data_IF_222114304981
#
_entry.id   IF_222114304981
#
_cell.length_a   1.000
_cell.length_b   1.000
_cell.length_c   1.000
_cell.angle_alpha   90.00
_cell.angle_beta   90.00
_cell.angle_gamma   90.00
#
_symmetry.space_group_name_H-M   'P 1'
#
loop_
_entity.id
_entity.type
_entity.pdbx_description
1 polymer ?
#
# COMPACT_ATOMS: atom_id res chain seq x y z
N UNK A 1 -24.36 -1.72 5.18
CA UNK A 1 -23.63 -1.98 4.70
C UNK A 1 -22.63 -3.23 5.33
N UNK A 2 -22.56 -4.41 4.26
CA UNK A 2 -21.93 -5.85 4.98
C UNK A 2 -20.67 -5.83 5.13
N UNK A 3 -20.32 -5.94 6.58
CA UNK A 3 -18.70 -5.97 6.95
C UNK A 3 -17.58 -6.03 6.14
N UNK A 4 -17.90 -7.88 5.81
CA UNK A 4 -17.22 -8.38 4.58
C UNK A 4 -16.69 -7.43 3.24
N UNK A 5 -17.58 -6.57 2.54
CA UNK A 5 -17.96 -6.04 1.66
C UNK A 5 -16.88 -4.94 1.67
N UNK A 6 -16.99 -4.26 3.22
CA UNK A 6 -16.43 -2.51 3.52
C UNK A 6 -14.77 -3.32 3.50
N UNK A 7 -14.38 -4.33 4.41
CA UNK A 7 -13.33 -4.75 4.19
C UNK A 7 -12.16 -5.10 2.88
N UNK A 8 -13.09 -5.79 2.11
CA UNK A 8 -12.60 -5.94 0.76
C UNK A 8 -12.37 -5.00 0.07
N UNK A 9 -13.27 -3.72 -0.02
CA UNK A 9 -13.30 -2.31 -0.31
C UNK A 9 -12.11 -1.51 0.04
N UNK A 10 -11.72 -1.55 1.69
CA UNK A 10 -10.44 -1.19 2.22
C UNK A 10 -9.13 -1.49 2.10
N UNK A 11 -9.59 -3.06 1.57
CA UNK A 11 -7.90 -3.45 1.62
C UNK A 11 -7.71 -3.63 0.12
N UNK A 12 -8.36 -3.07 -0.73
CA UNK A 12 -8.27 -2.97 -2.18
C UNK A 12 -7.21 -1.57 -2.72
N UNK A 13 -8.04 -0.59 -1.14
CA UNK A 13 -7.22 0.76 -1.80
C UNK A 13 -5.85 0.91 -1.52
N UNK A 14 -5.58 1.33 -3.25
CA UNK A 14 -3.71 2.04 -2.88
C UNK A 14 -3.26 2.88 -1.76
N UNK A 15 -2.98 2.34 -0.57
CA UNK A 15 -2.62 3.12 0.45
C UNK A 15 -1.28 3.11 1.12
N UNK A 16 -0.14 2.58 0.50
CA UNK A 16 0.89 3.22 0.79
C UNK A 16 1.25 4.19 1.73
N UNK A 17 2.05 4.24 2.84
CA UNK A 17 2.64 5.30 3.24
C UNK A 17 3.26 6.63 2.68
N UNK A 18 2.71 7.30 2.79
CA UNK A 18 3.20 8.34 2.06
C UNK A 18 2.47 9.06 0.46
N UNK A 19 0.67 7.68 0.37
CA UNK A 19 0.42 8.04 -1.25
C UNK A 19 -1.30 7.32 -1.08
N UNK A 20 -1.52 7.72 0.47
CA UNK A 20 -2.93 7.44 0.82
C UNK A 20 -3.88 8.55 0.45
N UNK A 21 -3.74 9.55 0.03
CA UNK A 21 -4.87 10.34 -0.76
C UNK A 21 -6.03 10.01 -1.52
N UNK A 22 -5.85 8.86 -2.47
CA UNK A 22 -6.90 8.48 -2.54
C UNK A 22 -7.65 7.60 -2.28
N UNK A 23 -6.87 6.83 -1.22
CA UNK A 23 -7.38 5.74 -0.05
C UNK A 23 -8.65 6.92 0.46
N UNK A 24 -8.10 7.72 1.31
CA UNK A 24 -8.57 9.18 2.01
C UNK A 24 -10.32 9.38 1.15
N UNK A 25 -10.15 9.60 0.05
CA UNK A 25 -11.15 10.25 -0.64
C UNK A 25 -12.69 8.87 -0.56
N UNK A 26 -11.37 7.61 -1.07
CA UNK A 26 -12.83 6.67 -0.64
C UNK A 26 -13.34 6.55 0.70
N UNK A 27 -12.40 6.77 1.94
CA UNK A 27 -12.52 6.57 2.96
C UNK A 27 -13.77 7.31 3.40
N UNK A 28 -13.91 9.01 3.14
CA UNK A 28 -14.31 9.74 3.54
C UNK A 28 -15.95 9.61 2.71
N UNK A 29 -15.80 8.98 1.90
CA UNK A 29 -17.46 8.79 1.17
C UNK A 29 -18.01 7.54 2.09
N UNK A 30 -17.29 6.74 2.12
CA UNK A 30 -17.72 5.69 3.33
C UNK A 30 -18.21 6.14 4.90
N UNK A 31 -17.80 7.29 5.07
CA UNK A 31 -18.28 7.51 6.61
C UNK A 31 -19.01 8.56 6.16
N UNK A 32 -19.59 9.28 4.92
CA UNK A 32 -20.42 10.11 5.07
C UNK A 32 -22.31 9.85 5.29
N UNK A 33 -22.40 8.67 5.09
CA UNK A 33 -23.55 8.07 5.51
C UNK A 33 -23.84 8.27 6.85
N UNK A 34 -22.36 7.90 7.62
CA UNK A 34 -22.68 7.68 9.25
C UNK A 34 -22.43 8.89 9.96
N UNK A 35 -22.05 10.13 9.62
CA UNK A 35 -21.25 11.50 9.84
C UNK A 35 -22.27 12.13 9.81
N UNK A 36 -21.88 13.68 10.80
CA UNK A 36 -23.00 14.53 10.23
C UNK A 36 -22.13 15.38 9.50
N UNK A 37 -20.13 15.85 9.69
CA UNK A 37 -19.58 16.42 8.76
C UNK A 37 -18.44 14.82 8.63
N UNK A 38 -17.93 15.07 7.74
CA UNK A 38 -16.56 14.86 6.86
C UNK A 38 -15.47 15.70 6.47
N UNK A 39 -14.53 15.56 7.08
CA UNK A 39 -13.57 16.68 6.80
C UNK A 39 -11.72 15.37 6.17
N UNK A 40 -11.38 15.89 5.29
CA UNK A 40 -9.92 15.33 5.27
C UNK A 40 -8.73 16.39 5.49
N UNK A 41 -8.00 16.50 6.29
CA UNK A 41 -6.51 17.04 6.18
C UNK A 41 -5.64 16.88 5.45
N UNK A 42 -4.86 18.25 5.30
CA UNK A 42 -3.57 18.45 4.03
C UNK A 42 -2.51 17.03 4.51
N UNK A 43 -3.03 16.09 5.64
CA UNK A 43 -2.32 14.98 5.81
C UNK A 43 -2.99 13.53 5.28
N UNK A 44 -3.83 13.62 4.91
CA UNK A 44 -4.95 12.98 3.93
C UNK A 44 -5.58 12.36 5.35
N UNK A 45 -5.59 12.57 7.04
CA UNK A 45 -6.24 12.05 7.46
C UNK A 45 -7.94 12.85 7.29
N UNK A 46 -9.08 11.58 7.49
CA UNK A 46 -10.10 11.07 7.45
C UNK A 46 -11.20 11.32 8.70
N UNK A 47 -12.02 12.58 8.78
CA UNK A 47 -12.00 12.49 10.28
C UNK A 47 -13.58 12.69 9.84
N UNK A 48 -14.74 11.72 10.97
CA UNK A 48 -15.84 11.91 10.60
C UNK A 48 -16.51 12.53 12.10
N UNK A 49 -17.02 13.13 12.13
CA UNK A 49 -17.56 13.83 13.59
C UNK A 49 -19.01 13.22 13.57
N UNK A 50 -19.53 12.96 14.49
CA UNK A 50 -20.96 12.65 15.07
C UNK A 50 -21.44 12.77 16.43
N UNK A 51 -22.58 13.92 16.13
CA UNK A 51 -23.07 14.44 17.68
C UNK A 51 -24.20 14.13 17.72
N UNK A 52 -24.01 13.57 19.17
CA UNK A 52 -24.96 12.72 20.25
C UNK A 52 -26.23 13.88 20.61
N UNK A 53 -26.15 14.98 19.84
CA UNK A 53 -27.36 16.21 20.09
C UNK A 53 -27.41 16.50 22.05
N UNK A 54 -26.56 16.04 22.74
CA UNK A 54 -26.34 16.06 24.00
C UNK A 54 -25.84 17.44 24.43
N UNK A 55 -26.05 18.38 25.41
CA UNK A 55 -25.09 19.28 25.88
C UNK A 55 -24.33 18.90 26.96
N UNK A 56 -22.95 19.27 26.99
CA UNK A 56 -21.94 18.75 27.79
C UNK A 56 -21.44 17.44 27.63
N UNK A 57 -21.41 16.32 26.85
CA UNK A 57 -21.38 15.37 25.96
C UNK A 57 -19.94 15.07 26.06
N UNK A 58 -19.39 14.05 26.96
CA UNK A 58 -18.07 13.94 26.34
C UNK A 58 -17.56 13.52 24.91
N UNK A 59 -16.64 13.90 24.41
CA UNK A 59 -16.35 13.34 23.23
C UNK A 59 -15.48 12.09 23.08
N UNK A 60 -15.80 11.19 22.27
CA UNK A 60 -14.71 10.12 22.40
C UNK A 60 -14.14 10.20 20.51
N UNK A 61 -12.93 9.55 20.46
CA UNK A 61 -12.18 9.90 19.33
C UNK A 61 -12.33 8.22 19.49
N UNK A 62 -12.18 7.35 18.20
CA UNK A 62 -11.70 6.90 17.42
C UNK A 62 -10.85 6.72 16.51
N UNK A 63 -9.58 5.63 16.52
CA UNK A 63 -8.33 5.89 15.75
C UNK A 63 -7.78 5.02 14.97
N UNK A 64 -8.03 4.95 14.03
CA UNK A 64 -7.35 3.84 13.22
C UNK A 64 -6.11 4.28 11.92
N UNK A 65 -5.23 3.68 11.49
CA UNK A 65 -4.71 4.15 10.73
C UNK A 65 -5.18 3.49 9.31
N UNK A 66 -5.31 4.44 7.98
CA UNK A 66 -5.46 4.00 6.77
C UNK A 66 -4.12 3.53 5.96
N UNK A 67 -2.94 3.70 6.13
CA UNK A 67 -2.07 3.32 5.33
C UNK A 67 -1.51 2.21 5.59
N UNK A 68 -0.54 1.24 4.69
CA UNK A 68 -0.15 0.00 4.49
C UNK A 68 1.14 -0.38 3.89
N UNK A 69 2.00 -1.25 4.21
CA UNK A 69 3.37 -1.41 3.76
C UNK A 69 3.32 -1.29 2.46
N UNK A 70 4.18 -1.15 1.67
CA UNK A 70 4.78 -1.40 0.18
C UNK A 70 6.07 -0.93 -0.27
N UNK A 71 5.83 -0.98 -1.52
CA UNK A 71 7.43 -0.48 -1.85
C UNK A 71 7.27 1.06 -2.59
N UNK A 72 8.56 1.67 -2.86
CA UNK A 72 8.63 2.88 -3.39
C UNK A 72 9.86 2.84 -4.42
N UNK A 73 9.44 2.48 -5.79
CA UNK A 73 10.51 2.41 -6.73
C UNK A 73 11.73 3.76 -6.69
N UNK A 74 12.63 2.95 -6.59
CA UNK A 74 14.33 3.92 -6.66
C UNK A 74 14.71 3.94 -7.57
N UNK A 75 14.38 3.14 -8.83
CA UNK A 75 15.26 3.27 -10.12
C UNK A 75 14.13 2.98 -10.74
N UNK A 76 14.32 2.75 -12.57
CA UNK A 76 14.16 2.13 -13.35
C UNK A 76 14.86 2.09 -14.58
N UNK A 77 15.28 0.86 -14.72
CA UNK A 77 16.21 -0.30 -15.15
C UNK A 77 15.90 -0.16 -16.84
N UNK A 78 16.83 -0.75 -17.45
CA UNK A 78 16.72 -0.94 -19.03
C UNK A 78 15.64 -2.95 -18.90
N UNK A 79 15.53 -2.79 -19.70
CA UNK A 79 14.08 -4.19 -19.87
C UNK A 79 13.30 -4.27 -19.25
N UNK A 80 12.61 -3.36 -18.10
CA UNK A 80 11.28 -3.40 -17.72
C UNK A 80 11.69 -3.76 -16.00
N UNK A 81 12.97 -3.69 -15.61
CA UNK A 81 13.29 -3.98 -14.15
C UNK A 81 13.27 -2.61 -13.23
N UNK A 82 12.62 -2.58 -12.28
CA UNK A 82 12.30 -1.34 -11.07
C UNK A 82 13.28 -1.85 -9.96
N UNK A 83 14.08 -0.62 -9.56
CA UNK A 83 14.58 -1.05 -8.20
C UNK A 83 13.74 -0.59 -7.34
N UNK A 84 13.48 -1.00 -5.79
CA UNK A 84 12.56 -0.34 -5.23
C UNK A 84 13.35 -0.53 -3.74
N UNK A 85 12.61 -0.11 -2.85
CA UNK A 85 13.09 0.48 -2.02
C UNK A 85 11.41 -0.05 -0.57
N UNK A 86 12.02 -0.70 0.72
CA UNK A 86 10.54 -1.68 1.30
C UNK A 86 9.97 0.04 2.32
N UNK A 87 8.98 0.21 1.77
CA UNK A 87 8.11 1.20 2.93
C UNK A 87 7.32 0.51 3.86
N UNK A 88 7.67 0.80 5.35
CA UNK A 88 6.56 -0.46 6.27
C UNK A 88 7.93 -1.09 6.53
N UNK A 89 7.07 -2.20 7.25
CA UNK A 89 7.92 -3.72 7.99
C UNK A 89 7.63 -4.87 6.92
N UNK A 90 8.11 -5.17 5.87
CA UNK A 90 8.27 -6.39 4.48
C UNK A 90 9.08 -7.13 5.15
N UNK A 91 9.32 -8.66 5.29
CA UNK A 91 9.42 -9.96 5.13
C UNK A 91 10.11 -10.36 3.97
N UNK A 92 11.75 -10.05 3.66
CA UNK A 92 12.40 -9.97 2.18
C UNK A 92 11.99 -11.62 1.96
N UNK A 93 11.92 -12.69 2.99
CA UNK A 93 11.41 -13.96 2.25
C UNK A 93 10.00 -14.71 1.52
N UNK A 94 9.13 -13.51 2.12
CA UNK A 94 7.80 -13.41 1.28
C UNK A 94 7.76 -12.92 0.28
N UNK A 95 9.06 -12.48 -0.64
CA UNK A 95 8.77 -11.00 -1.78
C UNK A 95 8.62 -11.79 -3.06
N UNK A 96 9.53 -12.63 -3.37
CA UNK A 96 10.03 -13.31 -4.46
C UNK A 96 8.90 -13.97 -4.92
N UNK A 97 8.49 -14.21 -6.20
CA UNK A 97 7.60 -14.42 -6.94
C UNK A 97 6.19 -13.87 -6.63
N UNK A 98 6.43 -12.75 -5.46
CA UNK A 98 5.31 -11.84 -5.46
C UNK A 98 4.70 -11.05 -6.41
N UNK A 99 3.19 -10.86 -6.20
CA UNK A 99 2.69 -10.12 -7.81
C UNK A 99 2.43 -8.66 -7.12
N UNK A 100 3.10 -7.68 -7.63
CA UNK A 100 2.42 -6.34 -7.20
C UNK A 100 1.72 -5.04 -8.25
N UNK A 101 1.41 -4.72 -7.61
CA UNK A 101 0.57 -3.26 -8.99
C UNK A 101 1.57 -1.96 -8.36
N UNK A 102 1.99 -1.84 -9.75
CA UNK A 102 2.64 -0.46 -9.56
C UNK A 102 2.52 0.14 -10.24
N UNK A 103 2.23 1.47 -9.25
CA UNK A 103 1.25 2.86 -9.02
C UNK A 103 1.71 3.74 -10.44
N UNK A 104 1.39 3.91 -11.67
CA UNK A 104 1.71 5.07 -12.75
C UNK A 104 0.54 5.25 -13.28
N UNK A 105 0.48 6.68 -14.53
CA UNK A 105 -0.35 7.10 -14.36
C UNK A 105 -1.80 5.67 -14.82
N UNK A 106 -1.42 4.93 -15.40
CA UNK A 106 -2.50 3.64 -15.41
C UNK A 106 -1.35 2.30 -14.84
N UNK A 107 -1.57 2.07 -14.07
CA UNK A 107 -1.55 0.62 -12.91
C UNK A 107 -1.03 -0.27 -14.01
N UNK A 108 0.35 -0.67 -13.57
CA UNK A 108 0.79 -1.61 -14.14
C UNK A 108 0.78 -2.87 -13.79
N UNK A 109 1.28 -4.13 -13.81
CA UNK A 109 1.26 -5.34 -13.45
C UNK A 109 2.86 -5.63 -12.68
N UNK A 110 3.82 -6.04 -11.93
CA UNK A 110 4.76 -6.61 -11.73
C UNK A 110 4.58 -7.79 -10.70
N UNK A 111 5.58 -8.13 -11.31
CA UNK A 111 6.45 -9.36 -10.27
C UNK A 111 8.08 -9.12 -9.27
N UNK A 112 7.97 -9.33 -8.10
CA UNK A 112 8.97 -9.50 -7.82
C UNK A 112 10.25 -10.79 -8.00
N UNK A 113 11.76 -10.65 -8.32
CA UNK A 113 12.18 -11.19 -8.96
C UNK A 113 14.07 -11.28 -8.47
N UNK A 114 14.43 -11.83 -8.37
CA UNK A 114 16.18 -11.89 -8.43
C UNK A 114 16.63 -12.63 -9.42
N UNK A 115 17.96 -12.70 -8.97
CA UNK A 115 19.10 -12.96 -9.82
C UNK A 115 19.06 -14.42 -10.06
N UNK A 116 18.84 -15.24 -11.08
CA UNK A 116 18.71 -16.86 -11.18
C UNK A 116 19.86 -17.68 -10.14
N UNK A 117 19.46 -18.49 -9.51
CA UNK A 117 20.37 -19.22 -8.60
C UNK A 117 21.75 -20.04 -9.67
N UNK A 118 21.37 -20.19 -10.71
CA UNK A 118 22.88 -20.70 -11.15
C UNK A 118 23.48 -19.66 -11.95
N UNK A 119 23.37 -18.65 -11.74
CA UNK A 119 24.25 -17.20 -11.99
C UNK A 119 24.62 -17.06 -10.43
N UNK A 120 24.06 -17.50 -9.08
CA UNK A 120 24.71 -16.98 -7.69
C UNK A 120 26.01 -17.78 -7.79
N UNK A 121 26.77 -17.38 -6.95
CA UNK A 121 28.17 -18.04 -6.17
C UNK A 121 27.79 -19.01 -5.59
N UNK A 122 28.95 -20.02 -5.16
CA UNK A 122 28.55 -21.35 -4.38
C UNK A 122 28.53 -20.91 -2.92
N UNK A 123 27.37 -21.16 -2.56
CA UNK A 123 26.62 -21.21 -1.21
C UNK A 123 26.13 -20.30 -0.61
N UNK A 124 25.53 -18.98 -1.62
CA UNK A 124 24.58 -18.24 -1.96
C UNK A 124 23.09 -18.64 -2.08
N UNK A 125 22.85 -19.72 -2.75
CA UNK A 125 21.69 -20.41 -2.58
C UNK A 125 20.76 -20.56 -2.30
N UNK A 126 20.98 -20.84 -0.64
CA UNK A 126 20.17 -21.53 0.32
C UNK A 126 19.91 -19.65 1.45
N UNK A 127 20.56 -18.46 1.22
CA UNK A 127 20.09 -17.86 1.71
C UNK A 127 19.31 -16.87 1.58
N UNK A 128 18.40 -15.97 2.40
CA UNK A 128 16.93 -15.45 2.02
C UNK A 128 18.14 -13.93 0.89
N UNK A 129 17.19 -13.98 -0.31
CA UNK A 129 17.91 -12.20 -0.85
C UNK A 129 17.47 -11.28 -0.31
N UNK A 130 18.35 -10.48 -0.32
CA UNK A 130 17.96 -9.16 0.54
C UNK A 130 17.65 -8.83 -0.39
N UNK A 131 16.22 -7.31 0.10
CA UNK A 131 15.71 -6.38 -0.75
C UNK A 131 16.81 -5.58 -2.04
N UNK A 132 17.74 -5.36 -1.85
CA UNK A 132 18.56 -4.95 -2.53
C UNK A 132 19.22 -5.45 -3.50
N UNK A 133 19.10 -6.69 -3.47
CA UNK A 133 18.83 -7.82 -4.82
C UNK A 133 18.09 -8.00 -6.00
N UNK A 134 16.80 -7.44 -5.38
CA UNK A 134 15.46 -7.73 -5.86
C UNK A 134 15.17 -6.95 -6.86
N UNK A 135 14.31 -7.02 -7.73
CA UNK A 135 13.90 -6.27 -8.52
C UNK A 135 12.39 -6.07 -9.41
N UNK A 136 11.42 -5.64 -9.47
CA UNK A 136 10.13 -5.93 -10.20
C UNK A 136 10.68 -5.80 -11.11
N UNK A 137 10.08 -7.27 -12.18
CA UNK A 137 9.71 -7.71 -13.59
C UNK A 137 8.27 -6.70 -14.09
N UNK A 138 8.69 -5.74 -14.76
CA UNK A 138 7.34 -5.14 -14.77
C UNK A 138 7.05 -5.72 -16.33
N UNK A 139 5.61 -5.81 -17.16
CA UNK A 139 5.84 -5.49 -18.96
C UNK A 139 5.55 -4.28 -19.38
N UNK A 140 6.31 -3.29 -18.92
CA UNK A 140 6.49 -2.26 -19.54
C UNK A 140 6.84 -1.99 -21.22
N UNK A 141 7.56 -3.10 -21.25
CA UNK A 141 8.87 -2.92 -22.36
C UNK A 141 8.07 -4.44 -23.48
N UNK A 142 6.99 -5.19 -23.52
CA UNK A 142 6.42 -6.29 -23.93
C UNK A 142 5.41 -5.05 -25.48
#
# INVERSE_FOLDING_TARGET
MQLEQTLRTLCALPAVSGFEMQAAKAVAELFRPYCDTVDTDKNGNVIGSLSCGKEGAKTVLLDAHLDQIGFLVTEVLDGGFLRFAPVGGVDPRMLLGGEVTILADEPLYGVVSCMPPHLLKAGEQNKAVPIDQMAILSLIHI
#
